data_IF_848719849736
#
_entry.id   IF_848719849736
#
_cell.length_a   1.000
_cell.length_b   1.000
_cell.length_c   1.000
_cell.angle_alpha   90.00
_cell.angle_beta   90.00
_cell.angle_gamma   90.00
#
_symmetry.space_group_name_H-M   'P 1'
#
loop_
_entity.id
_entity.type
_entity.pdbx_description
1 polymer ?
#
# COMPACT_ATOMS: atom_id res chain seq x y z
N UNK A 1 -0.95 27.82 7.84
CA UNK A 1 -1.45 26.54 8.13
C UNK A 1 -1.02 25.54 7.39
N UNK A 2 -0.07 24.55 7.91
CA UNK A 2 0.54 23.56 6.92
C UNK A 2 -0.42 22.77 6.86
N UNK A 3 0.02 22.20 5.47
CA UNK A 3 -1.11 20.68 4.97
C UNK A 3 -0.57 19.88 5.55
N UNK A 4 -1.31 18.76 6.05
CA UNK A 4 -1.57 17.56 6.74
C UNK A 4 -1.51 16.29 5.82
N UNK A 5 -1.81 16.43 4.74
CA UNK A 5 -2.22 15.33 3.94
C UNK A 5 -1.06 15.11 2.98
N UNK A 6 -0.97 14.02 2.18
CA UNK A 6 -0.12 13.90 0.54
C UNK A 6 -1.32 13.52 -0.21
N UNK A 7 -0.93 14.85 -1.36
CA UNK A 7 -1.79 15.18 -2.66
C UNK A 7 -1.26 13.96 -3.35
N UNK A 8 -2.30 13.17 -4.39
CA UNK A 8 -2.16 12.59 -5.49
C UNK A 8 -0.86 12.42 -6.45
N UNK A 9 -0.32 13.74 -6.61
CA UNK A 9 0.93 14.05 -7.17
C UNK A 9 2.17 13.23 -6.51
N UNK A 10 2.05 14.06 -5.30
CA UNK A 10 3.00 13.34 -4.67
C UNK A 10 3.74 11.62 -4.35
N UNK A 11 1.91 11.30 -4.21
CA UNK A 11 1.95 9.52 -3.68
C UNK A 11 2.91 9.35 -5.37
N UNK A 12 2.00 9.76 -6.50
CA UNK A 12 2.94 9.22 -7.96
C UNK A 12 4.28 9.62 -7.85
N UNK A 13 5.03 10.91 -7.33
CA UNK A 13 6.60 10.25 -7.20
C UNK A 13 6.87 10.10 -6.38
N UNK A 14 6.60 9.39 -5.33
CA UNK A 14 6.63 8.53 -3.93
C UNK A 14 6.79 7.21 -4.43
N UNK A 15 5.99 6.57 -5.38
CA UNK A 15 6.08 5.20 -5.50
C UNK A 15 6.83 4.87 -7.15
N UNK A 16 6.96 6.35 -7.92
CA UNK A 16 8.09 6.46 -8.95
C UNK A 16 9.32 6.13 -8.54
N UNK A 17 9.63 6.81 -7.42
CA UNK A 17 10.88 6.85 -6.82
C UNK A 17 11.50 5.85 -6.13
N UNK A 18 11.05 4.61 -6.21
CA UNK A 18 11.27 3.44 -5.59
C UNK A 18 12.52 2.80 -7.03
N UNK A 19 13.26 2.56 -5.81
CA UNK A 19 14.91 1.59 -7.06
C UNK A 19 14.32 0.49 -7.63
N UNK A 20 14.91 0.51 -8.48
CA UNK A 20 14.87 -1.25 -9.32
C UNK A 20 15.53 -2.03 -8.49
N UNK A 21 15.18 -2.78 -7.28
CA UNK A 21 15.82 -3.63 -6.71
C UNK A 21 15.29 -4.62 -6.87
N UNK A 22 15.38 -5.97 -6.16
CA UNK A 22 14.51 -7.28 -6.59
C UNK A 22 13.16 -7.38 -5.33
N UNK A 23 12.73 -6.20 -4.21
CA UNK A 23 11.92 -5.55 -3.83
C UNK A 23 11.01 -4.61 -4.36
N UNK A 24 11.44 -4.05 -5.46
CA UNK A 24 10.62 -3.40 -6.24
C UNK A 24 9.57 -3.55 -6.49
N UNK A 25 9.05 -4.61 -7.08
CA UNK A 25 7.53 -5.46 -6.54
C UNK A 25 6.53 -4.91 -5.65
N UNK A 26 7.04 -5.98 -4.92
CA UNK A 26 6.62 -5.65 -3.19
C UNK A 26 6.47 -3.99 -2.69
N UNK A 27 7.81 -3.52 -3.14
CA UNK A 27 7.25 -1.81 -2.44
C UNK A 27 6.13 -1.23 -2.84
N UNK A 28 6.11 -1.27 -4.09
CA UNK A 28 5.00 -0.88 -4.84
C UNK A 28 3.88 -0.96 -4.46
N UNK A 29 3.93 -2.17 -4.50
CA UNK A 29 2.52 -2.76 -3.76
C UNK A 29 2.10 -2.66 -2.82
N UNK A 30 3.37 -2.68 -1.26
CA UNK A 30 2.58 -2.26 -0.58
C UNK A 30 2.24 -0.52 -0.33
N UNK A 31 2.74 0.17 -1.05
CA UNK A 31 2.17 1.37 -1.12
C UNK A 31 1.34 2.21 -1.73
N UNK A 32 0.77 1.25 -2.75
CA UNK A 32 -0.25 0.90 -3.33
C UNK A 32 -1.54 0.55 -2.26
N UNK A 33 -1.16 -0.31 -1.58
CA UNK A 33 -2.10 -0.61 -0.65
C UNK A 33 -2.32 0.43 0.50
N UNK A 34 -1.49 0.90 1.10
CA UNK A 34 -1.56 2.12 1.84
C UNK A 34 -2.44 2.94 1.24
N UNK A 35 -2.27 3.70 -0.38
CA UNK A 35 -2.88 4.45 -0.60
C UNK A 35 -4.29 4.35 -0.98
N UNK A 36 -4.82 3.13 -1.80
CA UNK A 36 -5.87 3.04 -2.14
C UNK A 36 -7.05 2.19 -0.71
N UNK A 37 -6.27 1.52 -0.39
CA UNK A 37 -7.30 0.96 1.14
C UNK A 37 -7.29 1.75 2.15
N UNK A 38 -6.18 2.53 2.44
CA UNK A 38 -5.97 3.52 3.48
C UNK A 38 -5.46 2.26 4.50
N UNK A 39 -4.93 1.75 4.29
CA UNK A 39 -4.01 0.28 5.16
C UNK A 39 -2.96 1.18 6.26
N UNK A 40 -3.33 0.83 7.54
CA UNK A 40 -1.99 0.72 8.40
C UNK A 40 -0.80 0.27 8.18
N UNK A 41 0.28 0.94 8.63
CA UNK A 41 1.41 -0.28 8.76
C UNK A 41 1.47 -1.16 9.45
N UNK A 42 0.53 -1.60 10.70
CA UNK A 42 0.40 -2.67 11.05
C UNK A 42 -0.55 -3.73 10.75
N UNK A 43 -1.45 -3.38 10.12
CA UNK A 43 -2.55 -4.20 9.08
C UNK A 43 -1.57 -4.43 7.96
N UNK A 44 -1.20 -3.89 7.09
CA UNK A 44 -0.32 -4.06 6.52
C UNK A 44 1.17 -5.09 6.59
N UNK A 45 1.58 -5.13 7.29
CA UNK A 45 2.77 -6.11 7.59
C UNK A 45 1.73 -7.54 8.46
N UNK A 46 0.48 -7.96 8.75
CA UNK A 46 -0.01 -8.57 8.64
C UNK A 46 -0.77 -9.29 7.65
N UNK A 47 -0.83 -9.27 6.66
CA UNK A 47 -1.58 -9.45 5.84
C UNK A 47 -1.09 -11.20 5.12
N UNK A 48 -1.77 -11.79 4.96
CA UNK A 48 -1.04 -13.06 4.49
C UNK A 48 -2.34 -13.57 2.96
N UNK A 49 -1.51 -14.51 2.70
CA UNK A 49 -2.08 -14.80 1.42
C UNK A 49 -3.54 -15.20 1.50
N UNK A 50 -4.05 -15.95 3.13
CA UNK A 50 -5.32 -16.35 3.12
C UNK A 50 -6.12 -14.95 3.15
N UNK A 51 -5.99 -13.84 3.48
CA UNK A 51 -6.47 -12.73 3.68
C UNK A 51 -7.02 -11.84 1.88
N UNK A 52 -6.75 -12.26 0.58
CA UNK A 52 -6.82 -11.92 -0.40
C UNK A 52 -7.54 -12.81 -1.20
N UNK A 53 -8.25 -12.14 -1.91
CA UNK A 53 -8.94 -13.18 -3.11
C UNK A 53 -8.78 -12.36 -4.14
N UNK A 54 -8.09 -13.04 -5.15
CA UNK A 54 -7.54 -12.07 -6.18
C UNK A 54 -8.56 -12.53 -7.43
N UNK A 55 -9.49 -13.26 -7.06
CA UNK A 55 -10.42 -13.47 -8.00
C UNK A 55 -11.53 -12.55 -8.15
N UNK A 56 -11.94 -11.70 -7.06
CA UNK A 56 -12.79 -10.60 -6.70
C UNK A 56 -11.77 -9.15 -6.18
N UNK A 57 -10.46 -9.17 -6.82
CA UNK A 57 -10.29 -8.03 -6.08
C UNK A 57 -9.97 -7.56 -4.47
N UNK A 58 -10.38 -8.56 -3.58
CA UNK A 58 -10.61 -8.02 -2.38
C UNK A 58 -9.56 -8.45 -1.21
N UNK A 59 -9.23 -7.31 -0.60
CA UNK A 59 -8.47 -7.80 0.88
C UNK A 59 -9.14 -7.62 2.08
N UNK A 60 -9.49 -8.73 2.98
CA UNK A 60 -9.67 -8.84 4.34
C UNK A 60 -8.77 -8.70 5.50
N UNK A 61 -8.78 -7.76 6.03
CA UNK A 61 -8.16 -6.96 6.93
C UNK A 61 -8.96 -6.97 8.35
N UNK A 62 -8.33 -8.16 9.65
CA UNK A 62 -8.48 -7.93 10.66
C UNK A 62 -8.36 -6.83 11.39
N UNK A 63 -9.00 -6.02 11.58
CA UNK A 63 -8.91 -4.42 12.66
C UNK A 63 -8.69 -5.10 14.12
N UNK A 64 -7.52 -5.12 14.84
CA UNK A 64 -7.51 -4.97 16.20
C UNK A 64 -7.38 -3.38 17.04
#
# INVERSE_FOLDING_TARGET
MNRRYITQGEWRKLISSIPDTPEYARDRCLLYMMYMHGLRVSELLNITISNLDLESGEVYIRRR
#
